data_IF_025021155319
#
_entry.id   IF_025021155319
#
_cell.length_a   1.000
_cell.length_b   1.000
_cell.length_c   1.000
_cell.angle_alpha   90.00
_cell.angle_beta   90.00
_cell.angle_gamma   90.00
#
_symmetry.space_group_name_H-M   'P 1'
#
loop_
_entity.id
_entity.type
_entity.pdbx_description
1 polymer ?
#
# COMPACT_ATOMS: atom_id res chain seq x y z
N UNK A 1 -16.38 -15.48 6.78
CA UNK A 1 -15.64 -14.42 7.41
C UNK A 1 -14.34 -14.86 7.39
N UNK A 2 -13.44 -15.54 6.41
CA UNK A 2 -11.73 -15.76 6.15
C UNK A 2 -11.02 -14.58 7.10
N UNK A 3 -10.41 -14.57 8.35
CA UNK A 3 -9.86 -13.82 8.73
C UNK A 3 -8.41 -14.76 8.50
N UNK A 4 -7.46 -14.27 7.76
CA UNK A 4 -6.39 -14.73 6.96
C UNK A 4 -5.73 -14.08 8.08
N UNK A 5 -4.98 -15.32 9.00
CA UNK A 5 -4.43 -15.24 10.01
C UNK A 5 -3.30 -15.51 9.73
N UNK A 6 -2.16 -14.51 9.51
CA UNK A 6 -0.53 -14.74 9.20
C UNK A 6 0.02 -16.00 10.08
N UNK A 7 0.64 -16.64 9.40
CA UNK A 7 1.27 -17.51 10.34
C UNK A 7 2.42 -16.83 11.00
N UNK A 8 2.93 -17.69 11.89
CA UNK A 8 3.52 -17.12 12.81
C UNK A 8 5.19 -17.31 12.52
N UNK A 9 5.33 -17.81 11.24
CA UNK A 9 6.93 -17.90 10.60
C UNK A 9 6.49 -17.47 9.37
N UNK A 10 5.47 -16.97 8.60
CA UNK A 10 5.81 -16.06 8.19
C UNK A 10 5.73 -14.27 7.81
N UNK A 11 5.72 -14.20 9.04
CA UNK A 11 6.03 -12.61 9.69
C UNK A 11 6.49 -11.60 9.15
N UNK A 12 7.85 -12.22 8.70
CA UNK A 12 8.65 -11.80 7.57
C UNK A 12 8.97 -11.30 6.36
N UNK A 13 7.73 -12.39 5.87
CA UNK A 13 7.54 -12.43 4.18
C UNK A 13 6.21 -11.25 3.89
N UNK A 14 5.21 -11.49 5.17
CA UNK A 14 4.26 -10.34 5.15
C UNK A 14 4.78 -8.88 5.15
N UNK A 15 5.72 -8.50 6.35
CA UNK A 15 6.86 -7.12 6.21
C UNK A 15 7.18 -6.85 4.61
N UNK A 16 7.66 -7.34 4.13
CA UNK A 16 8.48 -7.83 2.59
C UNK A 16 7.22 -7.71 1.49
N UNK A 17 6.34 -8.21 1.55
CA UNK A 17 5.21 -8.39 0.49
C UNK A 17 4.33 -7.00 0.23
N UNK A 18 4.39 -6.50 2.07
CA UNK A 18 3.51 -5.28 2.15
C UNK A 18 4.73 -3.88 2.02
N UNK A 19 5.66 -3.72 2.27
CA UNK A 19 6.77 -2.59 1.49
C UNK A 19 6.50 -2.77 -0.01
N UNK A 20 6.92 -4.20 -0.39
CA UNK A 20 6.72 -3.72 -1.99
C UNK A 20 5.97 -3.40 -2.12
N UNK A 21 4.27 -3.67 -1.98
CA UNK A 21 2.76 -3.50 -2.49
C UNK A 21 3.00 -1.96 -2.19
N UNK A 22 3.38 -1.23 -0.73
CA UNK A 22 3.34 0.36 -1.05
C UNK A 22 3.86 1.01 -1.74
N UNK A 23 5.78 0.71 -1.68
CA UNK A 23 6.42 1.00 -2.79
C UNK A 23 5.86 1.44 -4.73
N UNK A 24 5.47 -0.26 -4.75
CA UNK A 24 4.70 -0.12 -6.37
C UNK A 24 3.51 0.82 -6.26
N UNK A 25 2.62 0.93 -5.22
CA UNK A 25 1.76 1.79 -5.01
C UNK A 25 1.78 3.01 -4.89
N UNK A 26 3.54 3.82 -4.62
CA UNK A 26 3.56 5.01 -4.67
C UNK A 26 4.05 5.18 -6.28
N UNK A 27 4.76 4.14 -6.96
CA UNK A 27 5.47 4.45 -7.97
C UNK A 27 4.25 4.44 -9.53
N UNK A 28 3.15 3.98 -8.79
CA UNK A 28 1.51 3.93 -9.77
C UNK A 28 1.01 4.74 -9.86
N UNK A 29 1.09 5.82 -8.18
CA UNK A 29 0.76 7.03 -7.89
C UNK A 29 1.67 8.22 -8.79
N UNK A 30 2.63 8.24 -8.77
CA UNK A 30 3.40 9.13 -9.63
C UNK A 30 3.73 9.03 -10.99
N UNK A 31 3.67 7.90 -11.64
CA UNK A 31 3.37 7.43 -12.70
C UNK A 31 1.68 7.83 -13.53
N UNK A 32 0.92 8.09 -12.40
CA UNK A 32 -0.46 8.24 -12.69
C UNK A 32 -0.48 9.57 -12.69
N UNK A 33 -0.11 10.80 -11.82
CA UNK A 33 0.42 12.14 -12.08
C UNK A 33 0.98 12.41 -13.01
N UNK A 34 2.66 11.82 -13.33
CA UNK A 34 2.92 12.73 -14.65
C UNK A 34 1.98 12.46 -15.99
N UNK A 35 0.93 11.35 -16.47
CA UNK A 35 -0.23 11.03 -17.46
C UNK A 35 -0.98 12.03 -17.01
N UNK A 36 -1.48 12.49 -15.83
CA UNK A 36 -1.98 13.49 -15.84
C UNK A 36 -2.23 14.77 -16.22
N UNK A 37 -0.85 15.06 -16.28
CA UNK A 37 -0.36 16.56 -17.10
C UNK A 37 -1.22 16.97 -18.50
N UNK A 38 -0.95 15.55 -19.31
CA UNK A 38 -1.29 15.73 -20.54
C UNK A 38 -3.27 15.12 -20.66
N UNK A 39 -3.25 14.74 -19.93
CA UNK A 39 -5.01 14.08 -19.75
C UNK A 39 -5.86 15.63 -19.65
N UNK A 40 -7.72 14.57 -20.22
CA UNK A 40 -8.44 15.74 -20.52
C UNK A 40 -8.97 16.05 -18.55
N UNK A 41 -9.75 17.21 -18.79
CA UNK A 41 -10.39 17.90 -17.11
C UNK A 41 -11.16 16.18 -16.53
N UNK A 42 -11.78 15.79 -17.04
CA UNK A 42 -12.61 14.38 -16.80
C UNK A 42 -11.38 13.12 -16.52
N UNK A 43 -10.46 12.82 -17.15
CA UNK A 43 -9.78 12.20 -16.69
C UNK A 43 -8.75 12.66 -16.01
N UNK A 44 -8.18 13.86 -15.71
CA UNK A 44 -8.23 14.05 -14.35
C UNK A 44 -8.54 13.86 -13.22
N UNK A 45 -9.87 13.96 -12.93
CA UNK A 45 -10.42 13.97 -11.69
C UNK A 45 -10.63 12.48 -11.46
N UNK A 46 -10.76 11.66 -12.62
CA UNK A 46 -10.73 10.30 -12.60
C UNK A 46 -9.27 9.65 -12.19
N UNK A 47 -8.35 10.22 -12.46
CA UNK A 47 -7.05 9.77 -12.21
C UNK A 47 -6.74 10.29 -10.35
N UNK A 48 -7.16 11.56 -10.20
CA UNK A 48 -7.39 12.39 -8.72
C UNK A 48 -7.77 11.03 -7.55
N UNK A 49 -8.99 10.70 -8.02
CA UNK A 49 -10.15 9.76 -6.88
C UNK A 49 -9.58 8.48 -7.16
N UNK A 50 -8.54 7.91 -8.10
CA UNK A 50 -8.03 6.50 -8.36
C UNK A 50 -6.76 6.95 -7.30
N UNK A 51 -6.31 7.99 -7.66
CA UNK A 51 -4.65 8.28 -6.66
C UNK A 51 -5.26 8.47 -4.99
N UNK A 52 -6.29 9.01 -4.74
CA UNK A 52 -6.43 9.21 -3.00
C UNK A 52 -6.86 7.85 -2.43
N UNK A 53 -7.75 7.02 -3.16
CA UNK A 53 -7.83 5.08 -2.98
C UNK A 53 -6.50 4.69 -2.49
N UNK A 54 -6.11 5.05 -3.50
CA UNK A 54 -4.28 4.69 -3.26
C UNK A 54 -3.48 4.84 -1.94
N UNK A 55 -3.74 6.08 -2.05
CA UNK A 55 -3.02 6.59 -1.13
C UNK A 55 -3.82 6.16 0.75
N UNK A 56 -4.69 6.23 0.60
CA UNK A 56 -5.26 5.54 1.60
C UNK A 56 -4.83 4.27 2.07
N UNK A 57 -5.20 3.22 0.96
CA UNK A 57 -4.30 1.54 0.93
C UNK A 57 -2.95 1.95 1.22
N UNK A 58 -2.43 2.65 1.11
CA UNK A 58 -0.81 2.88 1.43
C UNK A 58 -0.76 2.88 2.70
N UNK A 59 -1.53 3.77 3.20
CA UNK A 59 -1.56 3.98 4.85
C UNK A 59 -2.08 3.02 5.41
N UNK A 60 -3.03 1.84 5.01
CA UNK A 60 -3.53 0.51 5.88
C UNK A 60 -2.24 -0.30 5.58
N UNK A 61 -1.61 -0.31 4.82
CA UNK A 61 -0.35 -1.40 4.87
C UNK A 61 1.14 -0.93 5.66
N UNK A 62 1.29 0.43 5.90
CA UNK A 62 1.41 1.24 6.47
C UNK A 62 1.48 0.75 8.08
N UNK A 63 -0.08 0.95 8.35
CA UNK A 63 -0.15 -0.05 9.67
C UNK A 63 0.20 -1.26 10.03
N UNK A 64 0.09 -1.58 8.80
CA UNK A 64 -0.03 -3.69 8.90
C UNK A 64 1.65 -3.66 9.00
N UNK A 65 2.48 -2.98 8.15
CA UNK A 65 4.11 -3.44 8.42
C UNK A 65 4.17 -3.19 10.07
N UNK A 66 3.51 -1.52 10.36
CA UNK A 66 4.16 -1.13 12.21
C UNK A 66 3.61 -2.67 12.82
N UNK A 67 2.36 -2.83 12.69
CA UNK A 67 1.83 -4.34 13.49
C UNK A 67 2.66 -5.08 13.62
N UNK A 68 3.14 -5.57 12.38
CA UNK A 68 3.75 -6.87 11.87
C UNK A 68 5.45 -6.83 12.98
N UNK A 69 6.26 -5.77 12.34
CA UNK A 69 7.11 -5.63 12.98
C UNK A 69 7.20 -5.19 14.50
N UNK A 70 6.22 -4.57 15.07
CA UNK A 70 5.91 -4.41 16.64
C UNK A 70 5.98 -5.95 17.29
N UNK A 71 5.09 -7.12 16.47
CA UNK A 71 5.21 -8.17 16.94
C UNK A 71 6.29 -9.04 17.19
N UNK A 72 6.88 -8.57 16.16
CA UNK A 72 8.31 -9.50 15.52
C UNK A 72 9.24 -8.92 17.12
N UNK A 73 9.19 -7.59 17.24
CA UNK A 73 10.29 -7.50 18.53
C UNK A 73 9.83 -7.88 19.68
N UNK A 74 8.59 -8.17 19.93
CA UNK A 74 7.68 -9.16 21.42
C UNK A 74 7.92 -10.12 21.54
N UNK A 75 8.39 -11.07 20.32
CA UNK A 75 9.04 -12.34 20.14
C UNK A 75 10.31 -12.81 19.79
N UNK A 76 11.02 -12.07 20.24
CA UNK A 76 12.72 -12.35 20.37
C UNK A 76 12.73 -11.86 21.80
#
# INVERSE_FOLDING_TARGET
MNRQKPNPDDRSDNVEKLQSMVQNTIENIEAAEETMAFSSPEEKAKIQAKNEKRKHAVEGFREEIKDEAAAREREQ
#
